data_IF_703466290343
#
_entry.id   IF_703466290343
#
_cell.length_a   1.000
_cell.length_b   1.000
_cell.length_c   1.000
_cell.angle_alpha   90.00
_cell.angle_beta   90.00
_cell.angle_gamma   90.00
#
_symmetry.space_group_name_H-M   'P 1'
#
loop_
_entity.id
_entity.type
_entity.pdbx_description
1 polymer ?
#
# COMPACT_ATOMS: atom_id res chain seq x y z
N UNK A 1 -1.92 1.50 -13.93
CA UNK A 1 -1.49 0.84 -12.04
C UNK A 1 -2.37 -0.47 -11.89
N UNK A 2 -2.04 -1.23 -11.31
CA UNK A 2 -2.49 -2.29 -11.13
C UNK A 2 -2.28 -2.33 -9.55
N UNK A 3 -3.36 -3.84 -9.17
CA UNK A 3 -2.87 -4.46 -7.42
C UNK A 3 -2.49 -5.74 -8.09
N UNK A 4 -0.89 -6.04 -7.56
CA UNK A 4 -0.83 -7.77 -8.49
C UNK A 4 -1.12 -8.47 -7.45
N UNK A 5 -1.30 -8.47 -6.62
CA UNK A 5 -1.52 -9.71 -5.58
C UNK A 5 -3.01 -10.08 -5.88
N UNK A 6 -4.07 -9.41 -5.72
CA UNK A 6 -5.01 -9.38 -5.79
C UNK A 6 -6.42 -9.03 -7.45
N UNK A 7 -5.82 -8.29 -7.85
CA UNK A 7 -6.67 -7.95 -8.82
C UNK A 7 -6.54 -8.19 -9.74
N UNK A 8 -5.60 -9.35 -9.96
CA UNK A 8 -5.51 -10.47 -11.35
C UNK A 8 -6.76 -11.59 -11.02
N UNK A 9 -6.60 -11.92 -9.60
CA UNK A 9 -7.55 -13.26 -9.36
C UNK A 9 -9.16 -12.92 -9.13
N UNK A 10 -9.30 -11.79 -8.94
CA UNK A 10 -10.70 -11.09 -8.49
C UNK A 10 -10.83 -11.31 -6.98
N UNK A 11 -9.29 -11.28 -6.19
CA UNK A 11 -10.01 -11.64 -4.96
C UNK A 11 -9.41 -10.28 -3.62
N UNK A 12 -9.92 -9.40 -4.28
CA UNK A 12 -9.01 -7.95 -3.38
C UNK A 12 -10.49 -7.68 -2.61
N UNK A 13 -10.08 -8.06 -1.11
CA UNK A 13 -10.80 -7.46 -0.09
C UNK A 13 -10.91 -5.72 -0.25
N UNK A 14 -11.93 -5.26 0.94
CA UNK A 14 -12.51 -4.26 0.89
C UNK A 14 -11.53 -3.05 1.43
N UNK A 15 -10.14 -3.63 1.95
CA UNK A 15 -8.74 -2.56 2.53
C UNK A 15 -7.94 -2.59 0.67
N UNK A 16 -7.99 -3.57 0.29
CA UNK A 16 -7.07 -3.64 -0.98
C UNK A 16 -7.39 -2.54 -2.12
N UNK A 17 -8.80 -2.73 -2.33
CA UNK A 17 -9.76 -1.70 -3.12
C UNK A 17 -9.43 -0.59 -3.33
N UNK A 18 -8.58 0.14 -2.10
CA UNK A 18 -8.49 1.31 -1.81
C UNK A 18 -7.01 1.65 -1.45
N UNK A 19 -6.17 0.78 -2.22
CA UNK A 19 -4.56 1.02 -2.60
C UNK A 19 -3.88 2.02 -2.95
N UNK A 20 -4.54 1.82 -4.33
CA UNK A 20 -4.18 2.70 -5.62
C UNK A 20 -4.53 3.81 -5.32
N UNK A 21 -5.46 3.94 -4.33
CA UNK A 21 -5.81 5.50 -4.02
C UNK A 21 -4.81 6.36 -3.12
N UNK A 22 -3.94 5.65 -2.25
CA UNK A 22 -3.04 5.92 -1.74
C UNK A 22 -1.70 6.10 -2.25
N UNK A 23 -1.43 5.12 -2.84
CA UNK A 23 -0.18 4.94 -3.78
C UNK A 23 -0.18 6.05 -4.69
N UNK A 24 -1.44 6.56 -5.67
CA UNK A 24 -1.22 7.83 -6.59
C UNK A 24 -1.54 9.42 -5.43
N UNK A 25 -1.99 9.18 -4.32
CA UNK A 25 -1.79 10.83 -3.44
C UNK A 25 -0.38 10.71 -3.13
N UNK A 26 0.32 9.57 -2.31
CA UNK A 26 1.77 9.79 -2.35
C UNK A 26 2.90 9.27 -3.42
N UNK A 27 2.45 9.16 -4.31
CA UNK A 27 3.16 9.86 -5.73
C UNK A 27 3.39 10.89 -6.06
N UNK A 28 1.88 11.70 -6.15
CA UNK A 28 1.95 13.13 -5.82
C UNK A 28 2.40 14.01 -5.17
N UNK A 29 2.63 13.48 -3.32
CA UNK A 29 3.21 14.29 -2.69
C UNK A 29 4.69 13.76 -2.86
N UNK A 30 5.16 13.08 -3.17
CA UNK A 30 7.08 12.44 -3.63
C UNK A 30 6.90 13.52 -4.70
N UNK A 31 6.43 13.71 -6.09
CA UNK A 31 6.93 14.64 -6.92
C UNK A 31 6.78 15.85 -6.73
N UNK A 32 6.25 16.64 -5.52
CA UNK A 32 6.19 17.73 -4.83
C UNK A 32 7.60 17.71 -3.77
N UNK A 33 7.89 17.12 -3.13
CA UNK A 33 8.99 16.97 -1.84
C UNK A 33 10.19 16.72 -2.42
N UNK A 34 10.70 15.89 -3.66
CA UNK A 34 11.52 15.51 -4.15
C UNK A 34 10.86 15.67 -5.74
N UNK A 35 11.39 16.62 -6.44
CA UNK A 35 10.95 17.06 -7.51
C UNK A 35 11.68 16.48 -8.69
N UNK A 36 13.07 15.85 -8.53
CA UNK A 36 13.81 15.27 -9.35
C UNK A 36 12.68 13.44 -9.80
N UNK A 37 12.21 13.30 -9.13
CA UNK A 37 11.36 12.24 -8.81
C UNK A 37 10.03 12.38 -10.01
N UNK A 38 9.54 13.62 -10.24
CA UNK A 38 8.72 14.06 -11.53
C UNK A 38 8.94 13.76 -12.82
N UNK A 39 9.75 13.52 -13.34
CA UNK A 39 10.23 13.05 -15.01
C UNK A 39 9.69 11.28 -14.48
N UNK A 40 9.62 10.95 -13.61
CA UNK A 40 9.65 9.51 -13.66
C UNK A 40 8.11 9.11 -13.09
N UNK A 41 7.27 9.82 -12.11
CA UNK A 41 6.10 9.78 -11.36
C UNK A 41 5.35 10.24 -12.73
N UNK A 42 5.37 11.47 -13.13
CA UNK A 42 4.44 11.82 -13.92
C UNK A 42 3.92 11.22 -15.09
N UNK A 43 4.66 10.77 -15.94
CA UNK A 43 3.91 9.73 -17.05
C UNK A 43 3.44 8.51 -16.19
N UNK A 44 3.50 8.15 -15.04
CA UNK A 44 2.92 6.83 -14.39
C UNK A 44 1.32 7.29 -13.86
N UNK A 45 1.54 8.43 -13.18
CA UNK A 45 0.06 9.16 -12.87
C UNK A 45 -0.79 9.17 -14.14
N UNK A 46 -0.43 10.06 -14.82
CA UNK A 46 -0.93 10.35 -16.37
C UNK A 46 -1.52 8.89 -17.03
N UNK A 47 -0.80 8.02 -17.10
CA UNK A 47 -1.10 6.71 -17.98
C UNK A 47 -2.07 6.42 -17.28
N UNK A 48 -2.15 6.21 -16.03
CA UNK A 48 -3.49 5.76 -15.04
C UNK A 48 -4.44 6.49 -14.91
N UNK A 49 -4.59 7.58 -14.85
CA UNK A 49 -5.31 8.65 -14.25
C UNK A 49 -6.30 8.20 -15.74
N UNK A 50 -5.78 8.36 -17.09
CA UNK A 50 -6.54 8.11 -18.44
C UNK A 50 -7.10 6.70 -18.44
N UNK A 51 -6.26 5.83 -17.97
CA UNK A 51 -6.90 4.34 -17.91
C UNK A 51 -8.05 3.89 -16.81
N UNK A 52 -7.96 5.08 -15.35
CA UNK A 52 -8.86 5.33 -14.38
C UNK A 52 -9.96 5.55 -15.35
N UNK A 53 -10.10 6.58 -15.56
CA UNK A 53 -11.40 8.00 -16.24
C UNK A 53 -11.81 7.44 -17.13
N UNK A 54 -11.33 6.33 -18.07
CA UNK A 54 -12.02 5.36 -19.03
C UNK A 54 -12.88 4.37 -18.81
N UNK A 55 -12.86 4.13 -18.13
CA UNK A 55 -13.57 2.56 -17.05
C UNK A 55 -14.71 3.15 -16.22
N UNK A 56 -14.82 4.67 -15.35
CA UNK A 56 -15.59 5.16 -15.17
C UNK A 56 -16.81 5.40 -15.86
N UNK A 57 -17.78 4.48 -16.19
CA UNK A 57 -18.91 4.21 -17.47
C UNK A 57 -19.73 3.60 -16.42
N UNK A 58 -19.65 2.72 -15.42
CA UNK A 58 -20.39 1.71 -14.57
C UNK A 58 -21.83 2.34 -14.08
N UNK A 59 -22.63 1.49 -13.49
CA UNK A 59 -23.40 2.10 -12.39
C UNK A 59 -24.90 2.76 -12.78
N UNK A 60 -25.58 2.71 -12.06
CA UNK A 60 -27.41 3.53 -12.25
C UNK A 60 -26.73 4.97 -13.44
N UNK A 61 -26.08 5.85 -12.77
CA UNK A 61 -25.93 6.82 -12.93
C UNK A 61 -24.89 6.84 -14.34
N UNK A 62 -24.18 6.05 -14.41
CA UNK A 62 -23.43 5.87 -16.05
C UNK A 62 -22.02 5.94 -15.68
N UNK A 63 -21.45 6.48 -14.37
CA UNK A 63 -20.44 7.47 -14.37
C UNK A 63 -19.51 7.03 -12.92
N UNK A 64 -20.17 5.47 -12.70
CA UNK A 64 -18.84 4.56 -11.67
C UNK A 64 -18.06 4.10 -11.91
N UNK A 65 -16.82 4.35 -11.38
CA UNK A 65 -15.74 3.68 -11.33
C UNK A 65 -15.89 2.49 -10.69
N UNK A 66 -15.56 1.58 -11.21
CA UNK A 66 -14.52 0.14 -11.06
C UNK A 66 -13.02 0.23 -10.57
N UNK A 67 -12.51 -0.94 -9.91
CA UNK A 67 -11.06 -1.50 -9.93
C UNK A 67 -10.12 -1.73 -10.93
N UNK A 68 -10.96 -2.46 -11.70
CA UNK A 68 -9.44 -2.58 -12.63
C UNK A 68 -9.31 -1.71 -14.18
N UNK A 69 -8.49 -0.98 -13.88
CA UNK A 69 -7.64 -0.32 -15.40
C UNK A 69 -7.39 -0.69 -16.21
N UNK A 70 -6.67 -1.60 -16.43
CA UNK A 70 -5.73 -2.55 -17.21
C UNK A 70 -6.43 -2.95 -18.35
N UNK A 71 -8.22 -3.17 -17.91
CA UNK A 71 -8.87 -3.71 -19.03
C UNK A 71 -8.97 -3.10 -20.61
N UNK A 72 -8.16 -1.99 -20.65
CA UNK A 72 -8.61 -0.67 -22.03
C UNK A 72 -10.04 -0.07 -22.01
N UNK A 73 -10.29 0.29 -20.83
CA UNK A 73 -11.62 1.17 -20.30
C UNK A 73 -12.76 0.38 -20.15
N UNK A 74 -12.92 -1.34 -20.20
CA UNK A 74 -13.69 -1.71 -19.98
C UNK A 74 -13.92 -2.02 -18.23
N UNK A 75 -15.19 -1.29 -18.08
CA UNK A 75 -16.08 -1.34 -16.53
C UNK A 75 -15.77 -2.90 -15.93
N UNK A 76 -15.45 -2.84 -14.86
CA UNK A 76 -15.53 -4.57 -14.02
C UNK A 76 -16.45 -5.19 -13.37
N UNK A 77 -16.98 -3.97 -13.01
CA UNK A 77 -18.38 -4.04 -12.74
C UNK A 77 -18.35 -3.86 -10.83
N UNK A 78 -16.76 -3.78 -10.26
CA UNK A 78 -16.67 -3.50 -9.00
C UNK A 78 -17.29 -1.90 -8.45
N UNK A 79 -18.13 -1.74 -7.93
CA UNK A 79 -18.20 -0.26 -6.84
C UNK A 79 -18.33 -0.61 -5.53
N UNK A 80 -17.83 0.41 -5.34
CA UNK A 80 -17.61 0.52 -3.86
C UNK A 80 -16.61 2.06 -3.14
N UNK A 81 -16.47 2.47 -2.20
CA UNK A 81 -16.07 3.41 -1.55
C UNK A 81 -14.38 3.32 -1.87
N UNK A 82 -14.11 1.84 -1.86
CA UNK A 82 -12.29 2.02 -2.11
C UNK A 82 -11.84 2.22 -4.01
N UNK A 83 -12.75 1.74 -4.78
CA UNK A 83 -12.64 2.21 -5.93
C UNK A 83 -13.13 3.81 -6.42
N UNK A 84 -14.50 4.09 -6.17
CA UNK A 84 -14.07 5.48 -6.36
C UNK A 84 -13.35 6.37 -5.65
N UNK A 85 -12.42 6.33 -4.56
CA UNK A 85 -11.65 6.92 -3.97
C UNK A 85 -10.34 6.53 -4.55
N UNK A 86 -9.99 5.46 -5.05
CA UNK A 86 -8.86 4.86 -6.52
C UNK A 86 -9.04 6.19 -7.60
N UNK A 87 -10.36 6.06 -8.19
CA UNK A 87 -10.41 6.85 -9.16
C UNK A 87 -9.96 8.50 -8.97
N UNK A 88 -10.64 8.81 -7.57
CA UNK A 88 -10.94 10.01 -7.46
C UNK A 88 -9.17 10.42 -7.10
N UNK A 89 -8.51 9.93 -6.27
CA UNK A 89 -7.16 10.33 -6.21
C UNK A 89 -6.17 9.86 -7.37
N UNK A 90 -6.31 9.39 -8.19
CA UNK A 90 -4.95 9.74 -9.37
C UNK A 90 -5.65 10.50 -10.13
N UNK A 91 -7.11 11.08 -10.71
CA UNK A 91 -7.50 12.13 -11.17
C UNK A 91 -6.58 13.13 -10.60
N UNK A 92 -6.81 13.28 -9.11
CA UNK A 92 -6.47 14.86 -8.19
C UNK A 92 -4.98 14.61 -8.29
N UNK A 93 -4.57 13.85 -8.39
CA UNK A 93 -2.53 13.48 -8.03
C UNK A 93 -2.17 14.12 -9.51
N UNK A 94 -2.72 14.87 -10.42
CA UNK A 94 -2.45 15.17 -11.89
C UNK A 94 -2.10 16.56 -11.60
N UNK A 95 -2.72 16.99 -10.21
CA UNK A 95 -2.75 18.42 -10.28
C UNK A 95 -1.83 19.08 -8.88
N UNK A 96 -0.87 18.26 -8.93
CA UNK A 96 0.18 18.08 -7.82
C UNK A 96 0.78 19.49 -8.27
N UNK A 97 1.16 19.64 -9.09
CA UNK A 97 2.14 20.87 -9.45
C UNK A 97 1.36 22.09 -9.80
N UNK A 98 0.55 22.18 -9.54
CA UNK A 98 -0.46 23.52 -9.07
C UNK A 98 -0.59 23.94 -7.36
N UNK A 99 -0.37 22.99 -7.37
CA UNK A 99 -0.58 23.12 -5.61
C UNK A 99 1.11 23.49 -4.63
N UNK A 100 0.87 24.02 -3.66
CA UNK A 100 2.16 24.09 -2.81
C UNK A 100 2.64 22.78 -2.64
N UNK A 101 3.70 22.74 -1.67
CA UNK A 101 3.92 21.33 -1.09
C UNK A 101 3.54 21.35 0.02
N UNK A 102 3.94 20.26 1.26
CA UNK A 102 2.97 20.00 2.58
C UNK A 102 3.72 21.26 3.22
N UNK A 103 2.15 22.02 4.22
CA UNK A 103 3.21 22.65 5.26
C UNK A 103 3.87 22.45 6.20
N UNK A 104 4.40 23.54 6.91
CA UNK A 104 5.59 22.90 8.11
C UNK A 104 5.41 24.17 9.01
N UNK A 105 5.87 23.82 10.07
CA UNK A 105 5.98 24.26 11.12
C UNK A 105 6.35 26.48 10.93
N UNK A 106 6.97 26.30 9.81
CA UNK A 106 7.80 27.73 9.25
C UNK A 106 7.04 28.32 8.06
N UNK A 107 6.25 27.21 7.66
CA UNK A 107 5.49 28.08 6.36
C UNK A 107 4.14 27.43 6.05
N UNK A 108 3.31 28.17 6.52
CA UNK A 108 1.91 27.59 6.14
C UNK A 108 1.13 26.89 7.11
N UNK A 109 1.68 25.95 8.56
CA UNK A 109 1.41 25.68 9.29
C UNK A 109 0.43 26.14 10.68
N UNK A 110 -0.68 25.70 10.58
CA UNK A 110 -1.70 26.71 11.45
C UNK A 110 -2.00 25.31 12.47
N UNK A 111 -1.55 24.29 12.92
CA UNK A 111 -1.73 23.18 13.68
C UNK A 111 -0.99 23.74 14.81
N UNK A 112 -1.74 23.49 16.46
CA UNK A 112 -1.03 23.51 17.52
C UNK A 112 0.07 22.04 17.74
N UNK A 113 1.18 22.19 18.15
CA UNK A 113 1.66 20.85 19.18
C UNK A 113 0.96 20.68 19.98
N UNK A 114 0.99 19.57 21.01
CA UNK A 114 1.00 18.71 21.89
C UNK A 114 2.01 17.68 22.35
N UNK A 115 2.60 18.76 23.32
CA UNK A 115 3.87 17.87 23.38
C UNK A 115 3.76 16.14 23.73
N UNK A 116 2.41 16.11 25.27
CA UNK A 116 2.50 15.10 25.51
C UNK A 116 0.91 14.48 25.05
N UNK A 117 1.12 14.42 23.92
CA UNK A 117 0.56 13.85 22.70
C UNK A 117 0.30 12.17 22.70
N UNK A 118 -0.49 11.35 23.12
CA UNK A 118 -0.02 9.97 23.29
C UNK A 118 0.73 9.31 24.58
N UNK A 119 0.82 10.69 25.73
CA UNK A 119 1.49 10.12 27.36
C UNK A 119 0.12 9.21 27.65
N UNK A 120 -1.01 9.58 27.95
CA UNK A 120 -2.36 9.43 28.05
C UNK A 120 -2.77 8.36 27.92
N UNK A 121 -2.15 7.34 27.24
CA UNK A 121 -2.58 6.46 25.94
C UNK A 121 -2.37 5.08 27.27
N UNK A 122 -3.31 4.22 27.09
CA UNK A 122 -3.35 3.15 28.27
C UNK A 122 -1.93 2.54 28.05
N UNK A 123 -0.74 2.67 28.79
CA UNK A 123 0.26 1.52 28.46
C UNK A 123 -0.35 0.09 27.95
N UNK A 124 -0.34 -0.09 26.69
CA UNK A 124 -0.75 -1.40 26.11
C UNK A 124 0.19 -2.24 27.22
N UNK A 125 -0.01 -3.20 28.27
CA UNK A 125 1.09 -4.28 28.76
C UNK A 125 1.79 -4.38 27.64
N UNK A 126 3.05 -4.21 28.41
CA UNK A 126 4.55 -4.36 27.30
C UNK A 126 4.22 -6.23 26.86
N UNK A 127 4.21 -6.06 25.67
CA UNK A 127 3.37 -7.40 24.91
C UNK A 127 4.74 -8.61 25.75
N UNK A 128 3.85 -9.42 26.56
CA UNK A 128 4.37 -10.11 27.79
C UNK A 128 4.53 -11.07 26.83
N UNK A 129 5.88 -11.08 26.10
CA UNK A 129 6.95 -12.66 25.35
C UNK A 129 6.32 -13.22 26.49
N UNK A 130 5.92 -14.05 26.66
CA UNK A 130 5.08 -15.54 27.31
C UNK A 130 7.08 -15.85 27.84
N UNK A 131 7.37 -15.86 29.02
CA UNK A 131 8.43 -15.67 29.68
C UNK A 131 9.01 -17.56 28.71
N UNK A 132 10.30 -17.12 27.80
CA UNK A 132 10.60 -18.61 27.40
C UNK A 132 10.89 -19.71 27.76
N UNK A 133 10.27 -20.67 27.92
CA UNK A 133 10.36 -22.00 28.83
C UNK A 133 11.21 -22.34 28.90
N UNK A 134 11.55 -24.10 29.04
CA UNK A 134 12.61 -24.69 29.08
C UNK A 134 11.78 -25.80 27.78
N UNK A 135 10.64 -25.83 27.85
CA UNK A 135 10.43 -26.36 26.65
C UNK A 135 10.34 -25.83 25.21
N UNK A 136 10.23 -24.28 25.01
CA UNK A 136 10.15 -23.53 24.14
C UNK A 136 12.23 -23.85 23.39
N UNK A 137 12.94 -23.53 24.63
CA UNK A 137 14.31 -24.00 24.23
C UNK A 137 14.98 -25.28 23.91
N UNK A 138 14.10 -26.37 24.51
CA UNK A 138 14.42 -27.59 24.02
C UNK A 138 13.73 -28.05 22.14
N UNK A 139 12.65 -27.36 22.27
CA UNK A 139 11.85 -27.84 20.89
C UNK A 139 12.73 -26.77 19.90
N UNK A 140 13.58 -25.62 20.14
CA UNK A 140 13.80 -24.72 19.01
C UNK A 140 15.62 -25.38 18.77
N UNK A 141 16.04 -25.91 19.93
CA UNK A 141 17.19 -26.71 19.94
C UNK A 141 17.12 -28.22 18.80
N UNK A 142 15.97 -29.15 19.55
CA UNK A 142 16.44 -30.07 18.31
C UNK A 142 15.87 -29.50 17.07
N UNK A 143 14.57 -28.54 16.62
CA UNK A 143 14.17 -28.02 15.23
C UNK A 143 15.81 -27.84 14.49
N UNK A 144 16.39 -26.72 15.30
CA UNK A 144 17.86 -26.25 14.76
C UNK A 144 18.75 -27.71 14.35
N UNK A 145 18.69 -28.48 15.21
CA UNK A 145 19.78 -29.86 15.11
C UNK A 145 19.28 -30.35 13.90
N UNK A 146 17.88 -30.77 13.74
CA UNK A 146 17.28 -31.67 12.56
C UNK A 146 17.85 -30.46 11.45
N UNK A 147 17.47 -29.44 11.30
CA UNK A 147 17.78 -28.83 10.01
C UNK A 147 19.14 -28.96 9.49
N UNK A 148 20.09 -29.00 10.82
CA UNK A 148 21.54 -29.26 10.42
C UNK A 148 21.70 -29.91 9.73
N UNK A 149 21.23 -31.27 10.64
CA UNK A 149 21.59 -32.91 10.20
C UNK A 149 21.20 -33.30 8.55
N UNK A 150 20.16 -32.10 8.46
CA UNK A 150 19.52 -32.75 7.06
C UNK A 150 19.95 -32.12 6.02
N UNK A 151 20.46 -30.68 6.01
CA UNK A 151 21.61 -30.19 5.27
C UNK A 151 22.90 -31.14 4.94
N UNK A 152 23.61 -31.33 6.16
CA UNK A 152 24.95 -32.43 6.15
C UNK A 152 24.61 -33.21 5.25
N UNK A 153 23.28 -34.30 5.68
CA UNK A 153 23.48 -35.63 4.92
C UNK A 153 22.69 -35.27 3.50
N UNK A 154 22.06 -33.94 3.24
CA UNK A 154 21.78 -33.48 1.87
C UNK A 154 23.25 -33.33 0.83
N UNK A 155 24.05 -32.52 1.29
CA UNK A 155 25.13 -32.09 1.10
C UNK A 155 26.21 -33.43 0.75
N UNK A 156 26.23 -34.45 2.03
CA UNK A 156 27.14 -35.54 1.58
C UNK A 156 26.64 -36.47 0.47
N UNK A 157 25.21 -36.72 0.27
CA UNK A 157 24.83 -37.47 -0.99
C UNK A 157 24.91 -37.06 -2.05
N UNK A 158 24.59 -35.91 -2.26
CA UNK A 158 25.21 -34.33 -3.50
C UNK A 158 26.46 -34.99 -3.75
N UNK A 159 27.52 -35.33 -2.85
CA UNK A 159 28.68 -35.57 -3.32
C UNK A 159 29.47 -36.73 -3.69
N UNK A 160 28.48 -37.49 -3.05
CA UNK A 160 28.76 -39.15 -3.19
C UNK A 160 28.69 -39.71 -4.00
#
# INVERSE_FOLDING_TARGET
MTEVACENNGKCDVDQRSFKAYLSRWMGYTAIVAPWTAEFIDPLLRASAQAAAKQCTGGPDGTSCGLRWIDNGRNDGSFGVGEQMAALEIVQSLLHSTVGGPATAQAGGISVSNPTAGSDAPKAPPTSANPVTTGDKAGASILTLLVLVGILVGAWWMVA
#
